data_IF_586513774614
#
_entry.id   IF_586513774614
#
_cell.length_a   1.000
_cell.length_b   1.000
_cell.length_c   1.000
_cell.angle_alpha   90.00
_cell.angle_beta   90.00
_cell.angle_gamma   90.00
#
_symmetry.space_group_name_H-M   'P 1'
#
loop_
_entity.id
_entity.type
_entity.pdbx_description
1 polymer ?
#
# COMPACT_ATOMS: atom_id res chain seq x y z
N UNK A 1 -46.68 48.94 -26.83
CA UNK A 1 -45.33 48.28 -26.77
C UNK A 1 -44.84 47.76 -25.33
N UNK A 2 -44.60 49.15 -24.25
CA UNK A 2 -43.81 48.24 -23.36
C UNK A 2 -44.70 47.40 -22.42
N UNK A 3 -46.49 47.60 -22.22
CA UNK A 3 -47.55 46.85 -21.58
C UNK A 3 -47.12 45.56 -21.79
N UNK A 4 -46.89 44.89 -23.01
CA UNK A 4 -46.36 43.89 -23.78
C UNK A 4 -45.38 43.17 -23.30
N UNK A 5 -44.20 44.03 -23.00
CA UNK A 5 -42.65 43.84 -22.66
C UNK A 5 -42.87 43.37 -21.20
N UNK A 6 -43.84 43.91 -20.42
CA UNK A 6 -43.51 43.70 -19.26
C UNK A 6 -44.75 42.73 -19.07
N UNK A 7 -45.80 42.08 -19.67
CA UNK A 7 -46.18 41.17 -19.13
C UNK A 7 -45.71 39.95 -19.58
N UNK A 8 -44.52 39.91 -20.95
CA UNK A 8 -43.76 38.88 -20.99
C UNK A 8 -43.02 38.56 -20.11
N UNK A 9 -42.15 39.57 -19.75
CA UNK A 9 -41.13 39.12 -18.15
C UNK A 9 -41.79 38.87 -16.77
N UNK A 10 -43.21 39.28 -16.78
CA UNK A 10 -43.96 38.36 -15.76
C UNK A 10 -44.21 37.06 -15.88
N UNK A 11 -44.27 36.57 -17.13
CA UNK A 11 -44.73 35.08 -17.24
C UNK A 11 -43.37 34.43 -17.11
N UNK A 12 -42.42 34.84 -17.91
CA UNK A 12 -41.09 34.06 -17.31
C UNK A 12 -40.62 34.21 -16.05
N UNK A 13 -40.67 35.53 -15.23
CA UNK A 13 -40.11 35.29 -14.07
C UNK A 13 -41.39 34.34 -12.73
N UNK A 14 -42.89 33.79 -13.29
CA UNK A 14 -43.20 33.21 -12.96
C UNK A 14 -42.83 31.63 -13.40
N UNK A 15 -42.69 31.27 -14.86
CA UNK A 15 -41.91 30.09 -14.94
C UNK A 15 -40.81 29.83 -14.27
N UNK A 16 -40.06 30.62 -14.38
CA UNK A 16 -38.44 30.14 -13.32
C UNK A 16 -39.08 30.38 -11.84
N UNK A 17 -39.75 30.72 -11.09
CA UNK A 17 -40.63 30.56 -9.88
C UNK A 17 -40.92 29.65 -9.86
N UNK A 18 -41.94 28.71 -10.40
CA UNK A 18 -42.52 27.56 -10.66
C UNK A 18 -41.23 26.72 -10.88
N UNK A 19 -40.76 26.32 -11.94
CA UNK A 19 -39.20 25.39 -11.20
C UNK A 19 -38.51 25.67 -10.12
N UNK A 20 -38.35 26.53 -9.78
CA UNK A 20 -37.66 26.24 -8.46
C UNK A 20 -38.56 26.06 -7.44
N UNK A 21 -39.76 26.59 -6.87
CA UNK A 21 -40.85 26.22 -6.10
C UNK A 21 -41.26 24.71 -6.14
N UNK A 22 -40.89 24.35 -7.17
CA UNK A 22 -41.44 22.53 -7.50
C UNK A 22 -40.31 21.42 -7.21
N UNK A 23 -38.98 22.11 -7.21
CA UNK A 23 -37.42 21.06 -7.39
C UNK A 23 -37.97 20.20 -8.32
N UNK A 24 -38.47 20.96 -9.44
CA UNK A 24 -38.54 20.18 -11.17
C UNK A 24 -37.13 20.33 -11.16
N UNK A 25 -36.34 18.87 -11.26
CA UNK A 25 -35.33 18.82 -11.78
C UNK A 25 -35.43 19.11 -13.41
N UNK A 26 -34.59 20.10 -13.45
CA UNK A 26 -35.00 21.20 -15.06
C UNK A 26 -34.79 20.45 -16.27
N UNK A 27 -36.13 20.71 -16.89
CA UNK A 27 -36.73 19.81 -18.00
C UNK A 27 -35.87 19.43 -18.64
N UNK A 28 -35.69 18.39 -18.73
CA UNK A 28 -34.76 17.48 -19.13
C UNK A 28 -35.35 17.48 -20.61
N UNK A 29 -34.82 18.16 -21.49
CA UNK A 29 -35.38 18.16 -23.12
C UNK A 29 -35.16 17.16 -23.37
N UNK A 30 -36.05 16.36 -23.64
CA UNK A 30 -35.94 14.68 -24.12
C UNK A 30 -35.13 15.19 -24.95
N UNK A 31 -33.49 14.31 -25.47
CA UNK A 31 -32.49 14.65 -26.46
C UNK A 31 -33.69 13.63 -27.06
N UNK A 32 -33.06 14.26 -28.55
CA UNK A 32 -33.47 13.37 -29.71
C UNK A 32 -32.61 12.34 -29.49
N UNK A 33 -33.81 10.97 -29.81
CA UNK A 33 -32.82 9.65 -29.84
C UNK A 33 -32.74 9.38 -31.19
N UNK A 34 -31.44 8.92 -31.51
CA UNK A 34 -31.23 8.81 -33.36
C UNK A 34 -31.09 6.67 -32.99
N UNK A 35 -31.76 5.87 -33.94
CA UNK A 35 -31.72 4.63 -33.78
C UNK A 35 -30.45 4.39 -35.16
N UNK A 36 -29.23 3.52 -34.58
CA UNK A 36 -28.35 3.33 -35.45
C UNK A 36 -29.01 2.19 -35.84
N UNK A 37 -28.45 1.68 -36.79
CA UNK A 37 -29.13 0.76 -37.96
C UNK A 37 -28.50 0.25 -38.60
N UNK A 38 -26.84 0.70 -38.63
CA UNK A 38 -26.12 0.42 -39.45
C UNK A 38 -24.62 0.95 -38.73
N UNK A 39 -23.31 0.75 -39.57
CA UNK A 39 -22.51 1.34 -38.94
C UNK A 39 -22.25 2.59 -39.13
N UNK A 40 -21.97 3.27 -37.87
CA UNK A 40 -22.28 4.60 -38.06
C UNK A 40 -21.36 5.82 -37.36
N UNK A 41 -20.60 6.33 -37.98
CA UNK A 41 -19.22 7.16 -37.58
C UNK A 41 -20.08 8.85 -37.02
N UNK A 42 -19.38 8.81 -35.83
CA UNK A 42 -19.58 10.19 -34.84
C UNK A 42 -18.19 10.92 -35.24
N UNK A 43 -18.06 11.85 -35.35
CA UNK A 43 -16.52 13.21 -35.50
C UNK A 43 -16.95 14.43 -35.20
N UNK A 44 -18.46 14.92 -34.82
CA UNK A 44 -18.52 16.19 -33.64
C UNK A 44 -19.19 15.92 -32.77
N UNK A 45 -19.06 16.74 -32.24
CA UNK A 45 -19.84 17.31 -30.68
C UNK A 45 -21.78 16.95 -31.35
N UNK A 46 -21.79 16.09 -30.32
CA UNK A 46 -23.81 15.53 -30.46
C UNK A 46 -23.92 15.52 -29.38
N UNK A 47 -25.28 15.94 -28.79
CA UNK A 47 -25.90 16.13 -27.59
C UNK A 47 -27.10 15.15 -27.70
N UNK A 48 -27.38 14.16 -28.97
CA UNK A 48 -28.91 13.66 -29.58
C UNK A 48 -28.29 11.74 -28.63
N UNK A 49 -29.14 11.23 -27.91
CA UNK A 49 -28.94 9.80 -27.35
C UNK A 49 -29.12 9.09 -28.96
N UNK A 50 -28.48 7.83 -28.49
CA UNK A 50 -27.93 7.19 -29.75
C UNK A 50 -28.76 5.82 -29.22
N UNK A 51 -29.44 4.91 -29.94
CA UNK A 51 -29.91 3.52 -29.67
C UNK A 51 -29.19 2.46 -31.09
N UNK A 52 -28.34 1.57 -30.44
CA UNK A 52 -27.45 0.85 -31.09
C UNK A 52 -28.12 -0.47 -31.16
N UNK A 53 -28.47 -1.23 -32.03
CA UNK A 53 -28.89 -2.62 -32.07
C UNK A 53 -27.84 -2.93 -33.41
N UNK A 54 -27.36 -4.28 -32.78
CA UNK A 54 -26.18 -5.05 -33.72
C UNK A 54 -25.64 -4.82 -34.75
N UNK A 55 -24.92 -3.95 -34.21
CA UNK A 55 -24.30 -2.39 -35.59
C UNK A 55 -22.97 -1.76 -34.81
N UNK A 56 -22.30 -1.53 -35.51
CA UNK A 56 -20.97 -0.53 -34.86
C UNK A 56 -21.21 0.86 -34.93
N UNK A 57 -21.13 1.44 -33.18
CA UNK A 57 -21.16 2.85 -33.28
C UNK A 57 -19.60 2.74 -33.19
N UNK A 58 -19.09 3.63 -34.25
CA UNK A 58 -17.89 4.52 -33.82
C UNK A 58 -17.19 5.87 -33.61
N UNK A 59 -17.43 6.51 -32.12
CA UNK A 59 -16.84 7.68 -32.23
C UNK A 59 -15.51 8.17 -32.58
N UNK A 60 -15.08 8.47 -33.32
CA UNK A 60 -14.05 9.25 -33.91
C UNK A 60 -13.10 9.91 -32.78
N UNK A 61 -11.65 10.72 -32.74
CA UNK A 61 -10.68 11.20 -32.15
C UNK A 61 -11.30 12.60 -31.70
N UNK A 62 -12.35 13.38 -32.82
CA UNK A 62 -12.88 14.45 -32.54
C UNK A 62 -14.69 14.35 -31.91
N UNK A 63 -14.83 13.38 -32.29
CA UNK A 63 -16.89 13.24 -31.85
C UNK A 63 -16.19 13.23 -30.30
N UNK A 64 -17.51 13.79 -30.08
CA UNK A 64 -18.17 14.00 -28.57
C UNK A 64 -19.64 13.95 -28.42
N UNK A 65 -19.86 12.33 -27.74
CA UNK A 65 -21.30 12.52 -27.29
C UNK A 65 -21.66 12.85 -26.11
N UNK A 66 -22.41 13.86 -25.79
CA UNK A 66 -23.20 14.18 -24.23
C UNK A 66 -23.87 13.61 -24.21
N UNK A 67 -25.24 13.24 -24.83
CA UNK A 67 -26.18 11.92 -24.63
C UNK A 67 -25.73 11.07 -24.38
N UNK A 68 -26.82 10.32 -24.11
CA UNK A 68 -26.61 8.63 -23.85
C UNK A 68 -26.43 7.49 -24.79
N UNK A 69 -25.43 6.84 -25.16
CA UNK A 69 -25.40 5.82 -25.65
C UNK A 69 -26.31 4.23 -25.05
N UNK A 70 -27.00 4.11 -25.72
CA UNK A 70 -27.89 2.71 -25.37
C UNK A 70 -28.30 1.35 -26.37
N UNK A 71 -28.36 -0.05 -25.94
CA UNK A 71 -28.92 -0.81 -26.82
C UNK A 71 -28.44 -2.33 -26.37
N UNK A 72 -28.49 -2.75 -27.12
CA UNK A 72 -28.24 -4.01 -27.22
C UNK A 72 -27.41 -5.08 -28.61
N UNK A 73 -26.40 -5.65 -28.33
CA UNK A 73 -26.12 -6.48 -29.36
C UNK A 73 -24.90 -6.34 -30.01
N UNK A 74 -24.98 -4.68 -30.37
CA UNK A 74 -23.72 -3.92 -31.08
C UNK A 74 -22.23 -3.66 -30.18
N UNK A 75 -21.71 -2.98 -31.27
CA UNK A 75 -20.56 -2.73 -30.75
C UNK A 75 -20.16 -0.97 -30.50
N UNK A 76 -19.59 -0.40 -29.51
CA UNK A 76 -19.15 0.85 -29.72
C UNK A 76 -17.57 1.03 -29.94
N UNK A 77 -17.07 1.54 -30.50
CA UNK A 77 -15.45 1.97 -31.00
C UNK A 77 -15.39 3.37 -30.33
N UNK A 78 -15.10 3.40 -29.13
CA UNK A 78 -14.87 4.92 -28.90
C UNK A 78 -13.15 5.10 -28.74
N UNK A 79 -13.18 6.43 -30.00
CA UNK A 79 -11.85 7.28 -30.22
C UNK A 79 -12.12 8.86 -29.57
N UNK A 80 -12.91 9.23 -29.14
CA UNK A 80 -13.13 10.34 -28.76
C UNK A 80 -13.83 10.17 -27.28
N UNK A 81 -14.69 10.91 -26.96
CA UNK A 81 -15.69 11.05 -25.91
C UNK A 81 -16.81 10.96 -25.70
N UNK A 82 -17.57 10.26 -24.92
CA UNK A 82 -18.97 9.61 -24.38
C UNK A 82 -19.12 9.96 -23.03
N UNK A 83 -20.72 10.82 -22.82
CA UNK A 83 -20.68 11.22 -21.66
C UNK A 83 -21.62 9.76 -20.71
N UNK A 84 -22.36 9.31 -21.62
CA UNK A 84 -23.01 7.86 -20.96
C UNK A 84 -23.08 6.81 -21.76
N UNK A 85 -22.91 5.60 -21.73
CA UNK A 85 -23.28 4.33 -22.33
C UNK A 85 -24.19 3.02 -21.11
N UNK A 86 -25.49 3.27 -21.41
CA UNK A 86 -25.90 2.33 -20.89
C UNK A 86 -26.60 1.13 -21.74
N UNK A 87 -25.97 -0.28 -21.34
CA UNK A 87 -27.13 -1.44 -21.96
C UNK A 87 -26.13 -2.74 -22.26
N UNK A 88 -27.01 -3.74 -23.07
CA UNK A 88 -25.83 -4.65 -23.46
C UNK A 88 -25.30 -4.52 -24.71
N UNK A 89 -23.74 -3.99 -24.50
CA UNK A 89 -23.63 -3.28 -26.25
C UNK A 89 -21.82 -3.09 -25.64
N UNK A 90 -21.67 -4.14 -26.54
CA UNK A 90 -19.75 -4.06 -26.29
C UNK A 90 -18.80 -3.04 -26.77
N UNK A 91 -18.14 -2.84 -25.46
CA UNK A 91 -16.91 -1.73 -25.58
C UNK A 91 -15.95 -1.85 -25.57
N UNK A 92 -15.65 -0.49 -26.94
CA UNK A 92 -13.72 -0.42 -26.97
C UNK A 92 -13.48 0.64 -27.54
N UNK A 93 -12.75 1.19 -25.77
CA UNK A 93 -12.57 2.30 -25.58
C UNK A 93 -11.05 2.57 -25.63
N UNK A 94 -11.17 3.10 -26.82
CA UNK A 94 -9.31 2.89 -26.92
C UNK A 94 -8.56 4.70 -26.27
N UNK A 95 -7.44 4.30 -26.52
CA UNK A 95 -6.12 4.95 -26.11
C UNK A 95 -6.27 6.35 -26.55
N UNK A 96 -6.43 7.37 -25.60
CA UNK A 96 -6.73 8.86 -25.26
C UNK A 96 -8.09 8.79 -25.66
N UNK A 97 -9.23 8.48 -25.91
CA UNK A 97 -10.91 8.27 -25.55
C UNK A 97 -11.12 8.44 -24.13
N UNK A 98 -12.35 9.02 -23.63
CA UNK A 98 -12.63 8.79 -22.78
C UNK A 98 -14.60 8.59 -22.98
N UNK A 99 -14.59 7.80 -21.29
CA UNK A 99 -16.23 7.76 -20.92
C UNK A 99 -16.09 8.07 -19.51
N UNK A 100 -17.54 8.50 -19.52
CA UNK A 100 -17.96 9.60 -17.82
C UNK A 100 -18.95 8.17 -17.29
N UNK A 101 -19.48 7.66 -17.84
CA UNK A 101 -20.06 6.61 -17.13
C UNK A 101 -20.60 5.64 -18.03
N UNK A 102 -20.03 4.39 -17.55
CA UNK A 102 -20.49 3.20 -18.13
C UNK A 102 -21.01 2.14 -17.89
N UNK A 103 -21.81 1.96 -17.96
CA UNK A 103 -22.87 1.05 -17.14
C UNK A 103 -23.16 -0.29 -18.45
N UNK A 104 -22.45 -1.27 -18.51
CA UNK A 104 -22.80 -2.78 -19.11
C UNK A 104 -22.61 -3.99 -19.27
N UNK A 105 -23.34 -4.57 -19.56
CA UNK A 105 -23.30 -6.37 -18.92
C UNK A 105 -23.01 -7.07 -19.85
N UNK A 106 -21.64 -6.99 -20.84
CA UNK A 106 -20.93 -7.55 -21.87
C UNK A 106 -19.64 -7.19 -22.14
N UNK A 107 -18.95 -7.88 -22.95
CA UNK A 107 -17.66 -7.65 -23.09
C UNK A 107 -16.76 -6.16 -23.03
N UNK A 108 -16.10 -5.75 -21.99
CA UNK A 108 -15.46 -4.27 -21.78
C UNK A 108 -13.83 -4.23 -22.39
N UNK A 109 -13.38 -3.69 -23.27
CA UNK A 109 -11.98 -3.88 -23.59
C UNK A 109 -11.34 -1.92 -23.34
N UNK A 110 -10.64 -1.50 -22.36
CA UNK A 110 -10.15 -0.03 -22.17
C UNK A 110 -8.90 0.21 -22.50
N UNK A 111 -8.54 1.21 -22.91
CA UNK A 111 -7.24 1.70 -23.32
C UNK A 111 -7.12 2.89 -23.13
N UNK A 112 -8.35 3.50 -23.60
CA UNK A 112 -8.81 4.96 -22.54
C UNK A 112 -9.05 5.15 -21.27
N UNK A 113 -9.56 6.19 -20.99
CA UNK A 113 -10.37 6.47 -19.58
C UNK A 113 -11.53 6.40 -19.40
N UNK A 114 -12.42 5.96 -18.12
CA UNK A 114 -13.67 5.41 -17.72
C UNK A 114 -13.52 6.88 -16.15
N UNK A 115 -14.43 7.45 -16.16
CA UNK A 115 -14.13 7.95 -14.62
C UNK A 115 -15.20 7.49 -13.90
N UNK A 116 -16.32 6.14 -14.52
CA UNK A 116 -17.03 5.41 -13.45
C UNK A 116 -17.61 4.22 -14.66
N UNK A 117 -17.40 3.28 -13.80
CA UNK A 117 -18.11 1.60 -14.69
C UNK A 117 -18.47 1.20 -13.59
N UNK A 118 -19.86 0.50 -14.16
CA UNK A 118 -20.77 -0.47 -13.01
C UNK A 118 -21.00 -1.69 -14.44
N UNK A 119 -20.42 -2.37 -13.83
CA UNK A 119 -20.52 -3.52 -14.73
C UNK A 119 -21.05 -5.23 -13.92
N UNK A 120 -22.13 -5.88 -14.59
CA UNK A 120 -23.12 -6.69 -13.81
C UNK A 120 -23.10 -7.55 -15.22
N UNK A 121 -22.44 -8.43 -15.15
CA UNK A 121 -22.09 -9.88 -15.73
C UNK A 121 -21.25 -10.67 -15.74
N UNK A 122 -21.50 -12.02 -16.80
CA UNK A 122 -20.80 -13.22 -16.88
C UNK A 122 -19.81 -12.65 -17.66
N UNK A 123 -19.38 -11.92 -18.49
CA UNK A 123 -18.50 -11.29 -19.29
C UNK A 123 -16.81 -10.96 -18.62
N UNK A 124 -16.01 -10.36 -19.97
CA UNK A 124 -14.78 -10.19 -19.27
C UNK A 124 -14.95 -8.60 -19.66
N UNK A 125 -14.54 -7.86 -18.50
CA UNK A 125 -13.55 -6.50 -18.39
C UNK A 125 -12.04 -6.70 -18.74
N UNK A 126 -11.27 -6.01 -19.64
CA UNK A 126 -9.90 -6.20 -19.67
C UNK A 126 -9.62 -4.55 -19.65
N UNK A 127 -9.04 -4.15 -18.70
CA UNK A 127 -7.99 -3.01 -18.67
C UNK A 127 -7.00 -2.69 -18.82
N UNK A 128 -6.14 -1.73 -19.61
CA UNK A 128 -5.20 -1.22 -20.14
C UNK A 128 -5.19 -0.02 -20.00
N UNK A 129 -6.24 0.50 -20.07
CA UNK A 129 -6.14 2.22 -19.77
C UNK A 129 -6.57 3.08 -17.79
N UNK A 130 -7.20 3.15 -17.86
CA UNK A 130 -7.58 4.08 -16.36
C UNK A 130 -8.81 3.87 -16.04
N UNK A 131 -9.05 4.14 -15.30
CA UNK A 131 -10.92 3.72 -14.40
C UNK A 131 -10.83 4.08 -12.94
N UNK A 132 -11.34 5.44 -12.49
CA UNK A 132 -11.35 5.30 -11.83
C UNK A 132 -12.10 5.37 -10.76
N UNK A 133 -13.27 4.61 -10.90
CA UNK A 133 -14.08 3.95 -10.32
C UNK A 133 -14.88 2.80 -10.63
N UNK A 134 -14.40 1.58 -10.50
CA UNK A 134 -15.00 0.13 -11.26
C UNK A 134 -15.75 -0.55 -9.75
N UNK A 135 -17.58 -0.42 -10.11
CA UNK A 135 -18.05 -1.23 -9.73
C UNK A 135 -18.47 -2.47 -9.89
N UNK A 136 -18.16 -3.73 -9.63
CA UNK A 136 -18.13 -5.41 -10.32
C UNK A 136 -19.81 -5.53 -9.32
N UNK A 137 -20.95 -6.02 -9.73
CA UNK A 137 -22.12 -6.33 -9.03
C UNK A 137 -22.71 -7.56 -10.01
N UNK A 138 -22.35 -8.75 -9.04
CA UNK A 138 -22.96 -10.04 -9.35
C UNK A 138 -24.13 -10.24 -9.21
N UNK A 139 -24.66 -10.20 -9.97
CA UNK A 139 -26.33 -10.26 -9.90
C UNK A 139 -26.83 -11.55 -8.82
N UNK A 140 -26.05 -12.64 -9.02
CA UNK A 140 -26.17 -13.96 -7.67
C UNK A 140 -27.00 -14.97 -8.76
N UNK A 141 -27.67 -14.82 -9.60
CA UNK A 141 -28.31 -15.51 -10.80
C UNK A 141 -27.46 -16.62 -11.57
N UNK A 142 -26.59 -16.99 -11.59
CA UNK A 142 -25.20 -17.28 -12.61
C UNK A 142 -24.69 -17.95 -11.96
N UNK A 143 -24.34 -19.27 -12.42
CA UNK A 143 -23.10 -20.17 -12.53
C UNK A 143 -21.93 -20.12 -12.75
N UNK A 144 -21.82 -18.32 -13.81
CA UNK A 144 -20.63 -18.00 -14.28
C UNK A 144 -20.56 -16.58 -13.53
N UNK A 145 -19.47 -16.05 -13.22
CA UNK A 145 -18.95 -14.80 -12.59
C UNK A 145 -18.40 -13.66 -13.72
N UNK A 146 -18.15 -12.62 -13.15
CA UNK A 146 -17.85 -11.30 -13.86
C UNK A 146 -16.13 -11.49 -13.89
N UNK A 147 -15.75 -11.49 -15.25
CA UNK A 147 -13.81 -11.23 -15.25
C UNK A 147 -13.37 -10.01 -15.26
N UNK A 148 -12.41 -9.39 -14.68
CA UNK A 148 -11.72 -8.62 -14.45
C UNK A 148 -10.38 -8.95 -15.04
N UNK A 149 -9.82 -8.31 -16.17
CA UNK A 149 -8.32 -8.80 -16.57
C UNK A 149 -7.77 -7.16 -16.59
N UNK A 150 -6.84 -7.13 -15.45
CA UNK A 150 -5.82 -6.11 -15.16
C UNK A 150 -4.57 -6.38 -15.49
N UNK A 151 -4.13 -5.96 -16.57
CA UNK A 151 -2.89 -6.44 -17.79
C UNK A 151 -1.86 -5.02 -17.92
N UNK A 152 -2.67 -4.02 -17.63
CA UNK A 152 -2.03 -2.37 -17.57
C UNK A 152 -2.73 -1.80 -16.61
N UNK A 153 -2.24 -0.01 -17.07
CA UNK A 153 -2.83 0.66 -16.71
C UNK A 153 -3.39 0.58 -15.20
N UNK A 154 -4.37 1.90 -14.77
CA UNK A 154 -5.15 1.67 -13.42
C UNK A 154 -6.20 1.92 -13.00
N UNK A 155 -6.92 0.85 -11.81
CA UNK A 155 -8.19 1.29 -11.10
C UNK A 155 -7.81 1.76 -10.02
N UNK A 156 -8.50 3.26 -10.02
CA UNK A 156 -8.42 3.55 -8.61
C UNK A 156 -9.30 3.03 -7.37
N UNK A 157 -10.53 2.74 -7.56
CA UNK A 157 -11.57 1.61 -6.82
C UNK A 157 -12.27 0.90 -6.98
N UNK A 158 -11.60 -0.48 -7.00
CA UNK A 158 -12.26 -1.72 -7.55
C UNK A 158 -13.46 -2.02 -6.23
N UNK A 159 -14.73 -1.88 -6.52
CA UNK A 159 -15.78 -2.34 -5.90
C UNK A 159 -16.33 -3.67 -6.40
N UNK A 160 -16.86 -4.58 -5.39
CA UNK A 160 -17.36 -5.69 -6.13
C UNK A 160 -18.56 -6.13 -5.17
N UNK A 161 -19.20 -6.26 -5.46
CA UNK A 161 -20.29 -6.62 -4.73
C UNK A 161 -21.25 -8.21 -4.94
N UNK A 162 -21.07 -8.65 -3.67
CA UNK A 162 -21.10 -10.15 -4.15
C UNK A 162 -21.53 -10.92 -3.41
N UNK A 163 -23.18 -10.90 -3.36
CA UNK A 163 -24.18 -11.89 -1.60
C UNK A 163 -24.20 -13.08 -2.13
N UNK A 164 -24.33 -13.54 -3.49
CA UNK A 164 -25.11 -15.04 -3.66
C UNK A 164 -23.86 -14.96 -4.93
N UNK A 165 -23.56 -16.88 -5.87
CA UNK A 165 -23.19 -17.08 -6.54
C UNK A 165 -21.53 -17.49 -6.37
N UNK A 166 -21.27 -17.55 -7.57
CA UNK A 166 -20.14 -17.64 -8.18
C UNK A 166 -19.24 -16.05 -7.65
N UNK A 167 -17.98 -16.38 -7.50
CA UNK A 167 -17.15 -15.20 -6.95
C UNK A 167 -16.62 -14.47 -8.24
N UNK A 168 -16.95 -12.96 -8.35
CA UNK A 168 -16.07 -12.39 -9.50
C UNK A 168 -14.37 -12.69 -9.40
N UNK A 169 -14.01 -12.71 -10.30
CA UNK A 169 -12.68 -13.35 -10.62
C UNK A 169 -11.69 -11.88 -11.03
N UNK A 170 -10.72 -11.49 -10.69
CA UNK A 170 -9.97 -10.20 -10.90
C UNK A 170 -8.85 -10.83 -10.92
N UNK A 171 -7.93 -10.84 -12.07
CA UNK A 171 -6.58 -11.33 -12.88
C UNK A 171 -5.83 -10.03 -12.83
N UNK A 172 -4.97 -10.00 -12.03
CA UNK A 172 -4.21 -8.54 -11.65
C UNK A 172 -2.71 -9.19 -12.00
N UNK A 173 -2.94 -9.45 -13.29
CA UNK A 173 -1.57 -9.26 -13.90
C UNK A 173 -0.37 -8.04 -14.21
N UNK A 174 -1.00 -7.00 -14.55
CA UNK A 174 -0.15 -5.90 -14.39
C UNK A 174 -0.78 -4.71 -14.10
N UNK A 175 -0.37 -3.05 -14.30
CA UNK A 175 -0.44 -2.30 -13.66
C UNK A 175 -1.00 -1.94 -11.82
N UNK A 176 -1.53 -0.89 -12.23
CA UNK A 176 -2.13 -0.51 -10.55
C UNK A 176 -4.02 -0.65 -10.33
N UNK A 177 -4.02 -1.69 -9.36
CA UNK A 177 -5.00 -1.68 -8.44
C UNK A 177 -4.84 -0.43 -7.07
N UNK A 178 -5.45 0.82 -6.67
CA UNK A 178 -4.82 1.32 -5.74
C UNK A 178 -5.60 0.67 -4.35
N UNK A 179 -7.04 0.58 -4.55
CA UNK A 179 -8.38 -0.05 -3.48
C UNK A 179 -9.28 -1.18 -4.00
N UNK A 180 -9.33 -1.98 -3.25
CA UNK A 180 -10.10 -2.85 -3.79
C UNK A 180 -10.61 -3.28 -2.14
N UNK A 181 -12.62 -3.33 -2.69
CA UNK A 181 -13.34 -3.73 -1.41
C UNK A 181 -14.21 -4.86 -1.76
N UNK A 182 -14.77 -5.55 -1.07
CA UNK A 182 -15.10 -6.76 -1.62
C UNK A 182 -16.35 -7.02 -0.51
N UNK A 183 -17.78 -6.37 -0.75
CA UNK A 183 -18.79 -6.87 -0.02
C UNK A 183 -19.63 -7.95 -0.64
N UNK A 184 -19.97 -8.73 0.80
CA UNK A 184 -21.01 -9.55 0.62
C UNK A 184 -20.40 -11.10 0.84
N UNK A 185 -21.04 -12.17 1.14
CA UNK A 185 -20.74 -13.57 1.64
C UNK A 185 -19.54 -13.97 1.09
N UNK A 186 -19.83 -14.15 -0.91
CA UNK A 186 -19.24 -14.99 -1.03
C UNK A 186 -17.56 -13.51 -1.24
N UNK A 187 -17.88 -12.78 -1.61
CA UNK A 187 -16.39 -11.83 -2.13
C UNK A 187 -16.42 -11.87 -3.72
N UNK A 188 -14.83 -11.87 -3.48
CA UNK A 188 -14.26 -12.01 -4.84
C UNK A 188 -12.35 -12.98 -4.61
N UNK A 189 -12.79 -13.20 -5.67
CA UNK A 189 -10.91 -13.77 -6.00
C UNK A 189 -10.22 -13.00 -7.32
N UNK A 190 -9.12 -12.98 -6.22
CA UNK A 190 -7.96 -12.14 -6.38
C UNK A 190 -7.36 -13.02 -6.65
N UNK A 191 -6.33 -12.81 -8.25
CA UNK A 191 -5.44 -14.00 -8.91
C UNK A 191 -4.06 -12.84 -9.21
N UNK A 192 -3.45 -13.25 -8.36
CA UNK A 192 -2.20 -12.51 -8.37
C UNK A 192 -0.93 -13.10 -9.51
N UNK A 193 -0.58 -12.18 -10.52
CA UNK A 193 0.73 -12.43 -11.03
C UNK A 193 1.67 -11.95 -10.94
N UNK A 194 3.00 -12.34 -10.43
CA UNK A 194 4.13 -10.81 -9.86
C UNK A 194 4.19 -10.40 -9.47
N UNK A 195 4.65 -9.10 -8.60
CA UNK A 195 4.54 -8.15 -7.88
C UNK A 195 3.87 -7.14 -7.63
N UNK A 196 2.84 -7.12 -7.07
CA UNK A 196 2.03 -5.70 -6.73
C UNK A 196 1.45 -5.26 -5.72
N UNK A 197 1.53 -4.04 -5.55
CA UNK A 197 1.25 -3.39 -4.35
C UNK A 197 -0.43 -3.06 -4.35
N UNK A 198 -1.22 -2.60 -3.25
CA UNK A 198 -2.34 -2.03 -3.16
C UNK A 198 -2.65 -0.98 -1.63
N UNK A 199 -2.77 -0.22 -1.89
CA UNK A 199 -2.37 0.59 -0.41
C UNK A 199 -3.92 0.26 0.36
N UNK A 200 -5.24 -0.70 0.02
CA UNK A 200 -6.54 -0.83 0.48
C UNK A 200 -6.64 -1.94 -0.11
N UNK A 201 -7.04 -3.29 0.64
CA UNK A 201 -7.61 -4.58 0.38
C UNK A 201 -8.81 -4.86 1.79
N UNK A 202 -10.11 -4.42 1.34
CA UNK A 202 -10.80 -4.91 2.43
C UNK A 202 -12.17 -5.63 1.98
N UNK A 203 -12.69 -6.62 2.94
CA UNK A 203 -13.68 -7.21 2.67
C UNK A 203 -13.42 -8.93 2.80
N UNK A 204 -14.59 -9.15 1.71
CA UNK A 204 -14.58 -10.95 1.60
C UNK A 204 -13.74 -11.17 0.44
N UNK A 205 -12.09 -10.99 -0.05
CA UNK A 205 -11.22 -11.55 -0.78
C UNK A 205 -10.67 -12.72 -0.69
N UNK A 206 -10.73 -13.73 -1.78
CA UNK A 206 -9.48 -14.71 -1.71
C UNK A 206 -8.20 -14.50 -2.46
N UNK A 207 -7.09 -14.25 -1.73
CA UNK A 207 -6.18 -14.03 -2.56
C UNK A 207 -5.48 -15.14 -3.28
N UNK A 208 -4.96 -15.45 -4.42
CA UNK A 208 -4.19 -16.55 -4.99
C UNK A 208 -3.28 -16.20 -6.03
N UNK A 209 -2.89 -17.03 -6.55
CA UNK A 209 -1.60 -17.28 -7.76
C UNK A 209 -0.19 -17.14 -7.39
N UNK A 210 0.53 -17.03 -8.50
CA UNK A 210 1.72 -17.10 -8.24
C UNK A 210 2.75 -15.99 -7.70
N UNK A 211 1.95 -14.64 -7.95
CA UNK A 211 2.76 -13.67 -7.27
C UNK A 211 2.21 -13.45 -5.80
N UNK A 212 3.28 -11.87 -5.61
CA UNK A 212 2.89 -11.24 -3.85
C UNK A 212 2.42 -10.20 -4.41
N UNK A 213 1.31 -9.94 -3.41
CA UNK A 213 0.51 -8.83 -3.72
C UNK A 213 0.78 -8.04 -1.81
N UNK A 214 1.40 -6.78 -2.20
CA UNK A 214 1.82 -6.27 -1.10
C UNK A 214 0.79 -5.24 -0.73
N UNK A 215 0.07 -5.00 0.38
CA UNK A 215 -0.87 -3.83 1.36
C UNK A 215 -0.09 -2.94 1.89
N UNK A 216 -0.22 -1.94 1.56
CA UNK A 216 0.73 -0.78 2.04
C UNK A 216 -0.22 -0.05 3.17
N UNK A 217 -1.34 0.15 2.73
CA UNK A 217 -2.01 1.20 3.60
C UNK A 217 -3.16 -0.06 4.83
N UNK A 218 -4.68 -0.27 4.22
CA UNK A 218 -5.15 -0.59 5.21
C UNK A 218 -5.55 -2.20 4.52
N UNK A 219 -5.06 -3.12 5.38
CA UNK A 219 -5.76 -5.00 5.19
C UNK A 219 -6.77 -5.09 6.18
N UNK A 220 -7.96 -5.41 5.70
CA UNK A 220 -9.23 -5.72 6.64
C UNK A 220 -9.94 -6.79 5.89
N UNK A 221 -9.82 -7.89 6.41
CA UNK A 221 -10.15 -9.32 5.62
C UNK A 221 -11.38 -9.69 6.63
N UNK A 222 -12.70 -10.12 6.14
CA UNK A 222 -13.70 -10.70 6.60
C UNK A 222 -13.26 -12.00 6.93
N UNK A 223 -12.79 -12.98 6.37
CA UNK A 223 -12.32 -14.38 6.76
C UNK A 223 -10.97 -14.31 6.64
N UNK A 224 -10.79 -15.81 7.08
CA UNK A 224 -8.79 -15.75 7.34
C UNK A 224 -8.73 -16.29 6.24
N UNK A 225 -7.05 -16.25 6.31
CA UNK A 225 -6.23 -16.20 5.32
C UNK A 225 -4.76 -16.85 5.85
N UNK A 226 -4.25 -17.75 4.84
CA UNK A 226 -3.73 -18.88 5.39
C UNK A 226 -2.74 -18.89 4.11
N UNK A 227 -2.68 -18.41 3.08
CA UNK A 227 -1.86 -18.07 1.54
C UNK A 227 -0.44 -17.57 1.45
N UNK A 228 0.74 -17.70 1.14
CA UNK A 228 1.65 -16.93 1.51
C UNK A 228 2.21 -16.23 0.58
N UNK A 229 1.01 -15.56 -0.20
CA UNK A 229 1.25 -14.33 -1.31
C UNK A 229 0.67 -13.34 -0.63
N UNK A 230 0.16 -13.10 0.64
CA UNK A 230 0.13 -11.31 1.07
C UNK A 230 1.27 -10.92 2.25
N UNK A 231 1.51 -9.53 1.17
CA UNK A 231 2.72 -8.83 2.15
C UNK A 231 1.94 -7.50 2.66
N UNK A 232 2.80 -7.06 3.84
CA UNK A 232 2.52 -6.10 4.15
C UNK A 232 3.47 -5.32 4.58
N UNK A 233 3.51 -3.28 4.70
CA UNK A 233 4.40 -3.05 5.16
C UNK A 233 4.30 -2.61 6.98
N UNK A 234 5.85 -1.76 6.92
CA UNK A 234 5.23 -1.33 8.41
C UNK A 234 4.26 -0.40 8.86
N UNK A 235 3.77 0.37 7.88
CA UNK A 235 2.75 1.44 7.85
C UNK A 235 1.59 0.75 7.78
N UNK A 236 1.41 -0.63 7.70
CA UNK A 236 0.09 -1.35 6.93
C UNK A 236 -0.33 -1.26 8.40
N UNK A 237 -2.46 -0.70 8.41
CA UNK A 237 -2.97 -0.82 9.67
C UNK A 237 -3.96 -2.27 9.03
N UNK A 238 -3.91 -3.45 10.17
CA UNK A 238 -4.77 -4.84 10.12
C UNK A 238 -6.06 -4.63 11.23
N UNK A 239 -7.08 -5.16 10.18
CA UNK A 239 -8.01 -5.02 10.98
C UNK A 239 -8.83 -7.40 10.55
N UNK A 240 -8.14 -7.55 11.92
CA UNK A 240 -8.46 -9.33 11.63
C UNK A 240 -10.06 -9.68 12.78
N UNK A 241 -10.84 -10.27 12.23
CA UNK A 241 -12.13 -10.49 12.99
C UNK A 241 -12.11 -11.70 14.09
N UNK A 242 -12.12 -10.99 15.14
CA UNK A 242 -12.38 -12.28 16.01
C UNK A 242 -12.31 -13.91 15.51
N UNK A 243 -11.85 -14.86 15.72
CA UNK A 243 -11.91 -16.27 15.21
C UNK A 243 -11.80 -16.66 14.24
N UNK A 244 -10.96 -15.28 13.34
CA UNK A 244 -10.10 -15.70 11.85
C UNK A 244 -8.74 -15.56 12.30
N UNK A 245 -7.78 -16.17 11.70
CA UNK A 245 -6.08 -15.85 11.29
C UNK A 245 -5.65 -14.74 10.08
N UNK A 246 -5.28 -14.82 10.25
CA UNK A 246 -4.43 -14.14 8.60
C UNK A 246 -2.76 -14.23 8.88
N UNK A 247 -2.33 -15.14 7.72
CA UNK A 247 -0.89 -15.23 7.38
C UNK A 247 -0.78 -13.61 6.69
N UNK A 248 0.46 -12.94 6.56
CA UNK A 248 1.35 -11.77 5.91
C UNK A 248 2.85 -12.23 6.49
N UNK A 249 2.67 -11.48 4.95
CA UNK A 249 4.66 -11.52 5.02
C UNK A 249 5.50 -10.07 4.97
N UNK A 250 6.15 -9.99 6.38
CA UNK A 250 6.87 -8.76 6.35
C UNK A 250 8.48 -9.42 6.12
N UNK A 251 9.53 -8.62 5.08
CA UNK A 251 10.86 -8.74 5.59
C UNK A 251 11.42 -10.43 4.94
N UNK A 252 10.70 -11.09 4.13
CA UNK A 252 11.14 -12.52 4.15
C UNK A 252 10.29 -13.67 5.44
N UNK A 253 9.81 -12.87 6.05
CA UNK A 253 9.07 -13.78 7.59
C UNK A 253 7.57 -13.52 7.27
N UNK A 254 6.86 -14.80 7.87
CA UNK A 254 5.62 -14.51 7.69
C UNK A 254 5.01 -14.84 9.10
N UNK A 255 4.15 -13.62 9.41
CA UNK A 255 3.03 -13.48 10.65
C UNK A 255 2.15 -13.84 10.92
N UNK A 256 1.91 -14.54 11.86
CA UNK A 256 0.11 -15.02 11.77
C UNK A 256 -0.51 -14.25 13.22
N UNK A 257 -1.29 -13.31 12.55
CA UNK A 257 -2.16 -12.69 12.95
C UNK A 257 -3.16 -13.18 13.03
N UNK A 258 -4.11 -13.70 14.44
CA UNK A 258 -5.40 -13.67 14.79
C UNK A 258 -6.74 -12.94 15.72
N UNK A 259 -6.12 -12.25 15.95
CA UNK A 259 -6.83 -10.52 16.39
C UNK A 259 -6.06 -9.63 15.98
N UNK A 260 -6.66 -7.96 15.27
CA UNK A 260 -6.32 -6.64 15.46
C UNK A 260 -7.46 -5.98 15.22
N UNK A 261 -7.50 -4.65 16.27
CA UNK A 261 -8.39 -3.87 16.04
C UNK A 261 -7.68 -2.40 15.09
N UNK A 262 -8.03 -2.45 14.10
CA UNK A 262 -6.85 -1.05 13.69
C UNK A 262 -5.99 -0.69 14.30
N UNK A 263 -5.09 -1.83 13.91
CA UNK A 263 -3.43 -2.26 14.56
C UNK A 263 -1.99 -1.80 13.56
N UNK A 264 -1.29 -1.22 13.71
CA UNK A 264 -0.02 -1.77 12.65
C UNK A 264 0.31 -2.76 13.13
N UNK A 265 1.43 -3.24 12.05
CA UNK A 265 1.93 -4.58 11.95
C UNK A 265 2.97 -4.41 13.41
N UNK A 266 3.66 -3.29 13.21
CA UNK A 266 4.49 -3.06 14.21
C UNK A 266 4.04 -3.14 15.69
N UNK A 267 2.41 -2.72 15.65
CA UNK A 267 2.04 -2.89 17.29
C UNK A 267 1.72 -4.56 17.63
N UNK A 268 1.37 -5.15 16.82
CA UNK A 268 1.20 -6.53 16.96
C UNK A 268 2.06 -7.65 16.90
N UNK A 269 3.36 -7.47 16.10
CA UNK A 269 4.43 -8.38 16.44
C UNK A 269 5.87 -7.93 16.11
N UNK A 270 6.13 -6.33 16.52
CA UNK A 270 7.34 -5.70 16.69
C UNK A 270 7.95 -6.01 17.59
N UNK A 271 8.98 -5.76 17.96
CA UNK A 271 10.06 -6.05 19.34
C UNK A 271 11.06 -4.68 19.74
N UNK A 272 11.03 -5.02 20.86
CA UNK A 272 11.86 -3.79 21.41
C UNK A 272 13.02 -4.04 21.98
N UNK A 273 14.14 -3.35 21.96
CA UNK A 273 15.38 -3.68 22.79
C UNK A 273 16.06 -2.67 23.79
N UNK A 274 16.25 -3.15 25.17
CA UNK A 274 16.92 -2.21 25.88
C UNK A 274 18.48 -3.20 26.66
N UNK A 275 19.40 -2.13 26.61
CA UNK A 275 20.37 -2.55 27.19
C UNK A 275 20.25 -2.31 28.72
N UNK A 276 21.08 -3.20 29.63
CA UNK A 276 21.25 -3.31 30.99
C UNK A 276 22.33 -3.27 31.49
N UNK A 277 22.62 -2.32 32.30
CA UNK A 277 24.48 -1.97 32.20
C UNK A 277 24.11 -2.62 33.36
N UNK A 278 25.64 -3.57 34.11
CA UNK A 278 25.94 -4.20 35.28
C UNK A 278 25.74 -3.65 36.15
N UNK A 279 26.65 -2.38 35.80
CA UNK A 279 27.34 -1.16 36.81
C UNK A 279 27.38 -0.04 35.92
N UNK A 280 26.61 1.06 36.06
CA UNK A 280 26.34 1.94 35.02
C UNK A 280 27.75 3.38 35.12
N UNK A 281 28.16 2.63 36.63
CA UNK A 281 29.43 3.95 37.05
C UNK A 281 30.42 3.66 36.08
N UNK A 282 30.58 2.62 35.02
CA UNK A 282 31.63 1.61 34.28
C UNK A 282 31.80 2.57 33.18
N UNK A 283 30.49 2.60 32.51
CA UNK A 283 29.99 2.76 31.22
C UNK A 283 28.86 4.00 31.07
N UNK A 284 28.54 4.79 29.76
CA UNK A 284 27.93 5.60 29.34
C UNK A 284 27.53 4.98 28.08
N UNK A 285 26.32 5.18 28.04
CA UNK A 285 25.32 5.08 26.55
C UNK A 285 25.70 6.41 26.18
N UNK A 286 26.69 6.57 24.64
CA UNK A 286 26.85 7.30 24.15
C UNK A 286 25.62 7.67 22.80
N UNK A 287 25.49 6.42 22.44
CA UNK A 287 24.00 6.56 21.03
C UNK A 287 23.12 5.22 22.09
N UNK A 288 22.18 5.32 22.97
CA UNK A 288 21.10 4.79 23.53
C UNK A 288 20.69 3.69 22.38
N UNK A 289 20.45 2.43 22.62
CA UNK A 289 19.06 2.08 21.28
C UNK A 289 18.08 2.95 21.65
N UNK A 290 17.42 3.17 20.22
CA UNK A 290 16.14 3.67 20.39
C UNK A 290 15.01 3.35 20.25
N UNK A 291 13.97 3.97 21.64
CA UNK A 291 12.58 3.13 21.62
C UNK A 291 11.81 2.76 20.44
N UNK A 292 12.37 2.48 19.27
CA UNK A 292 11.37 2.08 17.73
C UNK A 292 11.33 0.74 18.55
N UNK A 293 10.18 0.21 17.64
CA UNK A 293 9.59 -0.74 17.27
C UNK A 293 10.40 -1.30 16.08
N UNK A 294 10.74 -2.64 16.58
CA UNK A 294 11.89 -3.12 14.99
C UNK A 294 11.03 -4.91 14.65
N UNK A 295 10.60 -5.11 13.45
CA UNK A 295 10.42 -6.11 12.53
C UNK A 295 11.64 -7.66 12.69
N UNK A 296 11.02 -8.32 12.25
CA UNK A 296 12.42 -9.61 12.25
C UNK A 296 13.10 -8.77 11.07
N UNK A 297 14.19 -9.55 11.29
CA UNK A 297 15.25 -9.52 10.01
C UNK A 297 15.76 -8.04 10.61
N UNK A 298 14.97 -6.75 11.31
CA UNK A 298 15.57 -5.61 11.25
C UNK A 298 16.48 -5.68 12.08
N UNK A 299 17.62 -4.69 12.54
CA UNK A 299 18.72 -4.18 13.14
C UNK A 299 18.81 -2.91 14.27
N UNK A 300 18.78 -3.51 15.28
CA UNK A 300 18.80 -1.81 15.94
C UNK A 300 20.98 -1.95 16.20
N UNK A 301 21.54 -0.49 16.66
CA UNK A 301 22.62 -0.12 16.96
C UNK A 301 22.54 0.38 18.55
N UNK A 302 23.80 0.65 19.09
CA UNK A 302 23.43 1.10 19.94
C UNK A 302 25.27 1.38 20.51
N UNK A 303 25.96 2.60 20.86
CA UNK A 303 26.98 2.62 20.96
C UNK A 303 27.43 2.97 22.88
N UNK A 304 28.40 2.26 23.29
CA UNK A 304 28.83 2.12 24.93
C UNK A 304 30.01 2.98 24.86
N UNK A 305 30.47 3.90 26.08
CA UNK A 305 31.90 4.61 26.19
C UNK A 305 32.29 3.81 27.45
N UNK A 306 33.05 3.13 27.63
CA UNK A 306 33.87 2.93 29.21
C UNK A 306 34.09 4.45 29.93
N UNK A 307 33.53 4.56 31.12
CA UNK A 307 34.20 5.98 31.87
C UNK A 307 36.08 6.17 31.96
N UNK A 308 36.40 6.85 32.36
CA UNK A 308 37.51 7.36 32.65
C UNK A 308 38.55 6.56 33.33
N UNK A 309 38.23 6.19 34.15
CA UNK A 309 39.23 4.63 34.99
C UNK A 309 38.73 3.62 34.56
N UNK A 310 37.84 3.45 33.47
CA UNK A 310 37.50 1.68 32.71
C UNK A 310 37.92 1.65 31.64
N UNK A 311 37.83 0.49 30.78
CA UNK A 311 38.09 0.12 29.72
C UNK A 311 37.35 -0.75 28.90
N UNK A 312 37.32 -1.07 27.92
CA UNK A 312 36.40 -2.50 27.62
C UNK A 312 37.76 -3.29 26.58
N UNK A 313 37.85 -4.78 27.63
CA UNK A 313 39.00 -5.91 27.70
C UNK A 313 38.70 -6.15 25.40
N UNK A 314 39.67 -6.59 25.03
CA UNK A 314 39.44 -7.26 23.53
C UNK A 314 38.47 -8.34 23.42
N UNK A 315 38.33 -8.98 24.49
CA UNK A 315 37.43 -10.06 24.37
C UNK A 315 35.96 -9.90 25.38
N UNK A 316 35.72 -8.02 25.31
CA UNK A 316 34.53 -8.09 26.02
C UNK A 316 33.04 -8.84 25.13
N UNK A 317 32.31 -8.97 26.33
CA UNK A 317 31.21 -9.74 25.60
C UNK A 317 30.10 -9.31 26.24
N UNK A 318 28.97 -9.14 25.80
CA UNK A 318 27.46 -8.62 25.85
C UNK A 318 26.93 -9.98 25.94
N UNK A 319 25.64 -10.51 26.75
CA UNK A 319 24.67 -11.19 26.83
C UNK A 319 23.15 -10.68 26.47
N UNK A 320 23.09 -11.45 25.40
CA UNK A 320 21.03 -11.52 25.04
C UNK A 320 20.43 -12.10 26.57
N UNK A 321 19.92 -11.44 26.96
CA UNK A 321 18.81 -12.20 28.39
C UNK A 321 17.69 -12.28 28.07
N UNK A 322 16.99 -11.88 27.50
CA UNK A 322 15.81 -11.76 27.05
C UNK A 322 15.88 -11.55 25.13
N UNK A 323 15.61 -12.80 24.26
CA UNK A 323 15.07 -12.30 23.05
C UNK A 323 16.02 -13.68 22.57
N UNK A 324 15.99 -14.20 20.78
CA UNK A 324 16.68 -15.20 19.79
C UNK A 324 17.46 -14.13 19.06
N UNK A 325 17.44 -13.31 19.02
CA UNK A 325 18.22 -12.51 17.56
C UNK A 325 19.54 -12.90 18.09
N UNK A 326 20.50 -12.31 16.89
CA UNK A 326 22.40 -12.30 17.42
C UNK A 326 22.52 -10.82 17.58
N UNK A 327 23.29 -10.76 18.86
CA UNK A 327 24.19 -9.74 18.97
C UNK A 327 25.33 -9.39 18.75
N UNK A 328 26.06 -8.77 17.67
CA UNK A 328 27.57 -8.41 17.17
C UNK A 328 27.58 -7.08 18.18
N UNK A 329 29.45 -7.30 18.42
CA UNK A 329 30.02 -6.50 19.51
C UNK A 329 31.19 -6.17 18.82
N UNK A 330 31.09 -5.04 18.55
CA UNK A 330 32.86 -4.44 18.16
C UNK A 330 33.53 -3.16 18.57
N UNK A 331 34.35 -3.62 19.21
CA UNK A 331 34.75 -3.15 20.00
C UNK A 331 35.96 -1.96 19.23
N UNK A 332 35.57 -1.00 18.81
CA UNK A 332 36.16 0.49 18.13
C UNK A 332 37.47 0.48 18.78
N UNK A 333 37.84 0.46 19.90
CA UNK A 333 38.86 1.02 20.92
C UNK A 333 38.69 0.80 22.06
N UNK A 334 39.20 0.94 23.46
CA UNK A 334 39.65 0.66 24.58
C UNK A 334 38.29 1.12 25.02
N UNK A 335 38.28 2.35 24.97
CA UNK A 335 37.35 2.99 25.15
C UNK A 335 35.59 2.95 24.78
N UNK A 336 35.63 2.65 23.50
CA UNK A 336 34.58 2.36 22.85
C UNK A 336 34.02 0.73 21.98
N UNK A 337 33.02 0.52 22.29
CA UNK A 337 31.81 -0.59 22.25
C UNK A 337 30.83 0.04 20.96
N UNK A 338 30.92 -0.51 20.12
CA UNK A 338 29.23 -0.77 19.07
C UNK A 338 28.26 -2.02 19.43
N UNK A 339 27.39 -2.30 19.31
CA UNK A 339 26.41 -3.54 19.57
C UNK A 339 25.55 -3.27 18.35
N UNK A 340 25.13 -4.28 17.68
CA UNK A 340 24.22 -4.70 16.59
C UNK A 340 23.18 -5.69 17.08
N UNK A 341 22.13 -5.50 17.22
CA UNK A 341 21.26 -6.52 17.32
C UNK A 341 20.31 -6.90 16.38
N UNK A 342 20.66 -8.20 15.79
CA UNK A 342 19.54 -8.49 14.83
C UNK A 342 17.99 -9.16 15.37
N UNK A 343 16.83 -8.45 14.75
CA UNK A 343 15.63 -9.21 15.58
C UNK A 343 15.54 -10.93 15.16
N UNK A 344 15.09 -11.61 15.53
CA UNK A 344 14.55 -13.33 14.95
C UNK A 344 13.49 -13.48 16.27
N UNK A 345 12.83 -12.54 17.08
CA UNK A 345 11.56 -12.92 18.00
C UNK A 345 10.61 -12.14 17.18
N UNK A 346 9.34 -11.85 17.58
CA UNK A 346 8.19 -11.31 17.59
C UNK A 346 7.44 -11.36 18.78
N UNK A 347 7.07 -9.95 18.92
CA UNK A 347 6.57 -8.96 19.64
C UNK A 347 7.21 -9.42 21.52
N UNK A 348 8.02 -9.16 21.09
CA UNK A 348 9.52 -9.38 22.43
C UNK A 348 10.02 -8.10 23.04
N UNK A 349 10.14 -7.82 24.29
CA UNK A 349 11.51 -7.06 24.78
C UNK A 349 12.90 -7.72 24.81
N UNK A 350 13.40 -7.12 24.09
CA UNK A 350 14.62 -7.63 24.02
C UNK A 350 15.33 -6.79 25.13
N UNK A 351 15.82 -7.50 25.99
CA UNK A 351 17.55 -7.01 26.90
C UNK A 351 18.82 -7.86 26.87
N UNK A 352 19.52 -7.19 27.04
CA UNK A 352 20.89 -7.37 26.60
C UNK A 352 21.76 -7.07 27.88
N UNK A 353 22.47 -7.83 28.75
CA UNK A 353 23.19 -7.50 29.76
C UNK A 353 24.16 -6.99 29.55
N UNK A 354 24.54 -5.98 29.54
CA UNK A 354 26.33 -5.39 29.77
C UNK A 354 27.38 -5.52 30.65
N UNK A 355 28.04 -6.43 30.95
CA UNK A 355 28.74 -6.53 31.79
C UNK A 355 29.91 -4.67 32.57
N UNK A 356 29.79 -4.99 33.39
CA UNK A 356 30.75 -3.65 33.95
C UNK A 356 32.50 -3.71 32.98
N UNK A 357 32.76 -2.38 32.47
CA UNK A 357 33.83 -2.35 32.10
C UNK A 357 35.16 -2.50 32.95
N UNK A 358 36.25 -2.90 32.52
CA UNK A 358 37.49 -3.54 33.37
C UNK A 358 37.93 -1.89 33.95
N UNK A 359 37.97 -1.87 35.52
CA UNK A 359 38.80 -0.74 35.73
C UNK A 359 40.28 -0.75 35.52
N UNK A 360 40.85 0.63 35.07
CA UNK A 360 42.34 0.48 34.86
C UNK A 360 43.13 0.31 35.99
N UNK A 361 43.94 -0.77 36.11
CA UNK A 361 45.45 -1.08 37.40
C UNK A 361 46.24 0.13 36.97
N UNK A 362 45.87 1.09 38.36
CA UNK A 362 47.16 2.00 38.73
C UNK A 362 48.52 1.05 38.35
N UNK A 363 49.15 1.29 37.67
CA UNK A 363 50.10 0.31 37.56
C UNK A 363 51.08 1.41 38.40
N UNK A 364 52.03 1.27 39.40
CA UNK A 364 53.15 1.53 40.21
C UNK A 364 54.16 2.30 39.27
N UNK A 365 54.58 3.86 39.99
CA UNK A 365 54.99 4.17 38.70
C UNK A 365 56.68 3.51 38.61
N UNK A 366 56.78 3.01 36.97
CA UNK A 366 58.05 2.12 36.97
C UNK A 366 59.47 2.85 37.77
N UNK A 367 59.84 1.83 38.61
CA UNK A 367 61.48 1.88 39.10
C UNK A 367 61.98 1.74 38.44
N UNK A 368 63.65 2.49 38.71
CA UNK A 368 64.93 2.30 37.52
C UNK A 368 64.98 2.69 35.91
N UNK A 369 63.70 3.58 36.48
CA UNK A 369 63.69 4.27 34.41
C UNK A 369 65.04 5.96 35.09
N UNK A 370 65.48 5.92 34.23
CA UNK A 370 66.48 6.96 33.76
C UNK A 370 66.63 7.49 32.60
N UNK A 371 66.06 9.07 32.71
CA UNK A 371 65.92 9.74 31.66
C UNK A 371 67.39 10.30 31.23
N UNK A 372 67.27 10.48 29.82
CA UNK A 372 68.55 10.75 29.13
C UNK A 372 67.86 12.05 28.68
N UNK A 373 68.92 12.68 27.53
CA UNK A 373 68.70 13.25 26.69
C UNK A 373 68.08 12.48 25.20
N UNK A 374 66.81 13.08 25.19
CA UNK A 374 66.20 11.75 23.80
C UNK A 374 65.77 9.99 24.23
N UNK A 375 66.45 10.14 25.34
CA UNK A 375 65.74 8.60 25.98
C UNK A 375 65.66 8.51 27.18
N UNK A 376 64.29 7.36 27.06
CA UNK A 376 64.42 6.74 28.61
C UNK A 376 64.98 5.30 28.73
N UNK A 377 65.46 5.03 29.56
CA UNK A 377 66.51 3.36 29.59
C UNK A 377 65.23 3.01 30.95
N UNK A 378 65.30 1.37 30.82
CA UNK A 378 64.77 0.87 32.01
C UNK A 378 63.05 0.22 31.43
N UNK A 379 62.99 0.77 30.43
CA UNK A 379 61.72 0.49 29.84
C UNK A 379 61.52 -0.79 29.49
N UNK A 380 60.38 -1.95 29.74
CA UNK A 380 59.96 -3.41 29.16
C UNK A 380 58.96 -3.42 28.16
N UNK A 381 58.55 -4.38 28.08
CA UNK A 381 57.39 -4.23 27.10
C UNK A 381 56.04 -4.54 27.38
N UNK A 382 56.23 -4.79 29.17
CA UNK A 382 55.38 -4.44 29.78
C UNK A 382 54.25 -3.28 30.24
N UNK A 383 55.42 -1.86 29.84
CA UNK A 383 55.38 -0.43 29.91
C UNK A 383 54.53 0.10 28.68
N UNK A 384 53.57 0.87 29.23
CA UNK A 384 53.21 1.83 28.37
C UNK A 384 53.56 2.98 28.33
N UNK A 385 53.82 3.76 27.09
CA UNK A 385 54.06 5.53 27.25
C UNK A 385 53.69 6.06 26.46
N UNK A 386 53.69 7.84 26.20
CA UNK A 386 53.25 8.64 25.81
C UNK A 386 54.16 9.49 25.74
N UNK A 387 53.87 10.15 24.25
CA UNK A 387 54.88 10.85 23.88
C UNK A 387 54.98 12.40 23.93
N UNK A 388 53.35 12.55 24.70
CA UNK A 388 53.12 13.81 25.60
C UNK A 388 52.51 13.78 26.83
N UNK A 389 52.32 14.47 28.04
CA UNK A 389 51.44 14.51 29.17
C UNK A 389 50.16 14.56 28.69
N UNK A 390 49.64 14.88 27.22
CA UNK A 390 48.72 15.65 26.81
C UNK A 390 47.86 14.43 25.89
N UNK A 391 48.99 13.76 25.40
CA UNK A 391 48.76 12.06 24.42
C UNK A 391 47.93 11.21 24.65
N UNK A 392 46.53 10.95 24.21
CA UNK A 392 45.67 10.01 24.76
C UNK A 392 45.97 8.94 23.71
N UNK A 393 46.66 8.59 23.37
CA UNK A 393 47.62 7.75 22.69
C UNK A 393 49.19 7.09 22.88
N UNK A 394 48.00 5.65 23.41
CA UNK A 394 49.82 4.83 24.36
C UNK A 394 50.13 3.76 23.66
N UNK A 395 51.37 3.90 23.61
CA UNK A 395 51.92 2.61 22.72
C UNK A 395 52.30 1.82 23.63
#
# INVERSE_FOLDING_TARGET
MEKRIRALKAIILVVVMIVELFGVDAVRVVAETINVTGDTTISTEDNRDYAVTDCTLTVSSTGNITGTVFGSGGTIVNQGSIGKIDGNIKVDNQAGASIQDLQSSVDITNAGYITSATYSSTYTLTNSGTIDTLNVNNPGFSDSAATVNMNAGTISSLNVKNHTGTNPVINYAGGTITSLTAEGTNGADLVVSGSHEISQLKGTVNVSGSGMLTVSGVLQLEKGYTGENLGVTKDTVLTVKDGNTIKVNYNDHTYSISSATEQKITELAGNTVKAVMDDAATMTAETPFTLETYMYGEQATAVYMANDDYYFPEDYTATVTVGRGTLDITRINAKKINLAYTFKDENTGVEISLPAATAKTTQDAPTGLTGGIEKVTGVTTAMEYAGSKTSDTWT
#
